data_IF_067080460136
#
_entry.id   IF_067080460136
#
_cell.length_a   1.000
_cell.length_b   1.000
_cell.length_c   1.000
_cell.angle_alpha   90.00
_cell.angle_beta   90.00
_cell.angle_gamma   90.00
#
_symmetry.space_group_name_H-M   'P 1'
#
loop_
_entity.id
_entity.type
_entity.pdbx_description
1 polymer ?
#
# COMPACT_ATOMS: atom_id res chain seq x y z
N UNK A 1 12.84 6.34 -11.58
CA UNK A 1 12.69 5.12 -11.89
C UNK A 1 11.51 4.66 -11.48
N UNK A 2 10.79 4.03 -11.58
CA UNK A 2 9.72 3.26 -11.63
C UNK A 2 9.47 2.73 -10.34
N UNK A 3 9.40 2.83 -8.94
CA UNK A 3 9.26 1.62 -8.23
C UNK A 3 8.20 0.63 -8.50
N UNK A 4 9.59 -0.39 -8.29
CA UNK A 4 8.47 -1.79 -8.67
C UNK A 4 7.78 -2.41 -7.27
N UNK A 5 7.87 -2.00 -5.96
CA UNK A 5 6.64 -2.16 -5.34
C UNK A 5 5.06 -1.33 -5.50
N UNK A 6 5.61 0.19 -5.93
CA UNK A 6 4.43 0.59 -6.75
C UNK A 6 3.59 -0.58 -7.95
N UNK A 7 4.25 -0.85 -8.74
CA UNK A 7 4.02 -1.52 -9.67
C UNK A 7 3.01 -2.75 -9.11
N UNK A 8 3.90 -3.66 -8.49
CA UNK A 8 3.40 -4.43 -7.91
C UNK A 8 2.04 -4.44 -7.08
N UNK A 9 1.89 -3.25 -6.69
CA UNK A 9 0.78 -2.58 -5.72
C UNK A 9 -0.75 -2.36 -6.77
N UNK A 10 -0.13 -1.55 -7.86
CA UNK A 10 -0.91 -1.33 -9.00
C UNK A 10 -1.86 -2.59 -9.53
N UNK A 11 -0.63 -3.38 -9.90
CA UNK A 11 -0.93 -4.81 -10.41
C UNK A 11 -2.44 -5.60 -9.44
N UNK A 12 -1.70 -4.99 -7.84
CA UNK A 12 -2.62 -5.85 -6.79
C UNK A 12 -3.89 -5.80 -6.68
N UNK A 13 -4.37 -4.19 -7.00
CA UNK A 13 -5.72 -3.46 -6.51
C UNK A 13 -6.24 -3.62 -8.32
N UNK A 14 -5.62 -4.25 -9.16
CA UNK A 14 -5.70 -4.19 -10.33
C UNK A 14 -6.20 -3.08 -11.25
N UNK A 15 -5.05 -2.01 -11.22
CA UNK A 15 -5.23 -0.76 -12.06
C UNK A 15 -3.69 -0.52 -12.34
N UNK A 16 -3.17 -1.84 -13.27
CA UNK A 16 -2.12 -1.53 -13.38
C UNK A 16 -2.22 -0.40 -14.95
N UNK A 17 -2.95 0.09 -15.15
CA UNK A 17 -3.01 1.22 -16.56
C UNK A 17 -1.94 2.47 -15.57
N UNK A 18 -2.22 2.58 -14.68
CA UNK A 18 -2.55 3.65 -13.37
C UNK A 18 -0.72 4.22 -13.24
N UNK A 19 0.51 2.62 -13.78
CA UNK A 19 1.81 3.02 -13.45
C UNK A 19 1.77 3.95 -14.54
N UNK A 20 1.16 4.54 -15.72
CA UNK A 20 1.43 5.33 -16.89
C UNK A 20 1.28 6.90 -16.11
N UNK A 21 0.37 6.82 -15.21
CA UNK A 21 -0.24 8.00 -14.44
C UNK A 21 1.15 8.38 -13.28
N UNK A 22 1.65 7.24 -12.34
CA UNK A 22 2.37 7.53 -11.22
C UNK A 22 4.31 7.81 -11.99
N UNK A 23 3.97 7.37 -13.43
CA UNK A 23 4.95 7.80 -14.23
C UNK A 23 5.30 9.50 -13.94
N UNK A 24 4.86 9.96 -13.99
CA UNK A 24 4.56 11.50 -13.83
C UNK A 24 4.77 12.28 -12.28
N UNK A 25 4.91 11.03 -11.36
CA UNK A 25 4.42 11.26 -9.88
C UNK A 25 6.44 11.23 -9.79
N UNK A 26 7.05 12.27 -8.91
CA UNK A 26 8.16 11.91 -8.23
C UNK A 26 8.34 11.01 -7.27
N UNK A 27 8.83 10.22 -7.26
CA UNK A 27 9.23 8.91 -6.78
C UNK A 27 9.06 8.92 -5.00
N UNK A 28 9.49 10.24 -4.25
CA UNK A 28 9.17 11.04 -3.15
C UNK A 28 8.28 11.29 -2.80
N UNK A 29 6.87 11.30 -3.95
CA UNK A 29 5.63 11.59 -3.94
C UNK A 29 4.36 10.05 -3.63
N UNK A 30 5.39 9.10 -4.49
CA UNK A 30 4.42 8.13 -5.13
C UNK A 30 3.58 7.22 -3.72
N UNK A 31 4.34 7.05 -2.69
CA UNK A 31 3.36 6.76 -1.17
C UNK A 31 2.31 7.53 -1.10
N UNK A 32 2.52 8.49 -0.91
CA UNK A 32 1.46 10.03 -0.78
C UNK A 32 0.39 9.22 -1.59
N UNK A 33 0.82 9.86 -3.31
CA UNK A 33 0.20 9.81 -3.86
C UNK A 33 -1.04 8.48 -3.89
N UNK A 34 -0.30 7.36 -4.05
CA UNK A 34 -1.21 5.59 -3.76
C UNK A 34 -2.06 5.76 -2.21
N UNK A 35 -1.00 6.14 -1.49
CA UNK A 35 -2.02 6.24 -0.19
C UNK A 35 -3.17 7.07 -0.31
N UNK A 36 -3.09 8.80 -1.05
CA UNK A 36 -4.63 9.08 -1.24
C UNK A 36 -5.56 8.09 -2.03
N UNK A 37 -5.00 7.70 -3.01
CA UNK A 37 -5.86 6.76 -4.29
C UNK A 37 -6.60 5.46 -3.33
N UNK A 38 -5.64 5.24 -2.25
CA UNK A 38 -6.35 4.39 -1.24
C UNK A 38 -7.75 4.51 -0.10
N UNK A 39 -7.49 6.03 -0.20
CA UNK A 39 -7.73 6.82 1.02
C UNK A 39 -9.70 6.96 0.20
N UNK A 40 -9.56 7.04 -0.96
CA UNK A 40 -10.92 7.10 -1.84
C UNK A 40 -11.58 6.20 -2.32
N UNK A 41 -10.67 4.91 -2.67
CA UNK A 41 -10.92 3.96 -2.75
C UNK A 41 -10.95 2.51 -1.71
N UNK A 42 -12.11 2.44 -1.57
CA UNK A 42 -12.49 1.63 -0.69
C UNK A 42 -12.45 -0.42 -1.10
N UNK A 43 -12.89 -0.08 -2.03
CA UNK A 43 -12.28 -1.63 -3.15
C UNK A 43 -11.27 -2.22 -2.94
N UNK A 44 -10.41 -0.85 -3.84
CA UNK A 44 -8.81 -1.41 -4.30
C UNK A 44 -8.17 -0.47 -2.65
N UNK A 45 -8.58 -0.06 -1.72
CA UNK A 45 -7.98 -0.16 -0.59
C UNK A 45 -7.90 -1.85 0.39
N UNK A 46 -8.96 -2.38 0.40
CA UNK A 46 -9.28 -4.09 0.23
C UNK A 46 -8.16 -4.87 0.00
N UNK A 47 -7.95 -4.74 -1.52
CA UNK A 47 -7.63 -5.76 -2.37
C UNK A 47 -6.12 -5.19 -1.86
N UNK A 48 -5.53 -3.95 -1.69
CA UNK A 48 -4.36 -3.97 -1.19
C UNK A 48 -4.19 -4.17 -0.21
N UNK A 49 -4.83 -4.01 0.98
CA UNK A 49 -4.78 -5.20 2.60
C UNK A 49 -4.49 -6.70 2.52
N UNK A 50 -5.17 -7.07 1.63
CA UNK A 50 -4.97 -8.35 0.47
C UNK A 50 -3.90 -9.20 0.04
N UNK A 51 -3.00 -7.93 -0.39
CA UNK A 51 -1.68 -8.28 -0.69
C UNK A 51 -0.74 -7.95 0.10
N UNK A 52 -0.85 -7.02 1.17
CA UNK A 52 0.01 -6.71 2.17
C UNK A 52 -0.37 -7.70 3.38
N UNK A 53 -1.63 -8.94 3.10
CA UNK A 53 -1.58 -9.53 4.21
C UNK A 53 -0.49 -11.55 3.70
N UNK A 54 -1.16 -11.42 2.01
CA UNK A 54 -0.26 -12.50 1.48
C UNK A 54 1.24 -12.33 1.95
N UNK A 55 1.72 -11.21 1.32
CA UNK A 55 3.07 -10.88 1.30
C UNK A 55 4.32 -11.41 2.76
N UNK A 56 3.24 -11.11 3.74
CA UNK A 56 3.53 -10.61 5.25
C UNK A 56 2.95 -12.39 5.12
N UNK A 57 2.37 -13.11 4.97
CA UNK A 57 2.41 -14.24 5.23
C UNK A 57 3.35 -14.99 4.63
N UNK A 58 3.61 -14.67 3.14
CA UNK A 58 4.60 -15.47 2.43
C UNK A 58 5.93 -15.16 2.67
N UNK A 59 6.74 -13.95 3.30
CA UNK A 59 7.67 -13.56 3.16
C UNK A 59 8.47 -13.31 4.59
N UNK A 60 7.30 -12.97 5.53
CA UNK A 60 7.68 -12.81 7.07
C UNK A 60 7.84 -10.96 7.44
N UNK A 61 7.11 -10.52 5.84
CA UNK A 61 7.73 -8.80 6.01
C UNK A 61 6.99 -8.48 4.64
N UNK A 62 7.19 -7.26 4.56
CA UNK A 62 6.37 -6.35 3.55
C UNK A 62 8.13 -4.84 3.03
N UNK A 63 7.57 -4.49 1.96
CA UNK A 63 8.50 -4.00 1.56
C UNK A 63 8.42 -1.94 2.15
N UNK A 64 9.80 -1.94 2.42
CA UNK A 64 9.85 -0.08 2.98
C UNK A 64 8.95 0.96 2.24
N UNK A 65 8.79 0.45 1.14
CA UNK A 65 7.37 1.43 0.22
C UNK A 65 6.23 1.13 0.55
N UNK A 66 6.00 -0.09 1.16
CA UNK A 66 4.21 -0.50 1.55
C UNK A 66 4.35 -0.08 2.82
N UNK A 67 5.11 -0.14 3.92
CA UNK A 67 4.97 0.55 5.15
C UNK A 67 4.70 2.19 4.87
N UNK A 68 5.26 2.61 3.93
CA UNK A 68 5.81 4.24 3.88
C UNK A 68 3.89 5.12 3.50
N UNK A 69 3.69 3.56 2.99
CA UNK A 69 1.69 3.82 2.44
C UNK A 69 1.16 3.72 3.74
N UNK A 70 1.62 2.47 4.06
CA UNK A 70 0.32 2.65 5.28
C UNK A 70 0.80 3.65 6.79
N UNK A 71 2.03 4.18 6.65
CA UNK A 71 2.16 5.36 8.20
C UNK A 71 1.40 6.24 7.53
N UNK A 72 1.21 6.59 5.90
CA UNK A 72 0.50 7.94 5.17
C UNK A 72 -0.45 7.34 5.50
N UNK A 73 -1.88 6.41 4.81
CA UNK A 73 -3.30 6.10 5.23
C UNK A 73 -3.06 6.21 6.60
N UNK A 74 -2.27 5.69 7.87
CA UNK A 74 -2.74 6.36 9.24
C UNK A 74 -2.62 7.86 9.32
N UNK A 75 -1.46 8.47 9.10
CA UNK A 75 -1.72 10.32 9.11
C UNK A 75 -3.35 10.56 8.43
N UNK A 76 -3.47 10.16 6.88
CA UNK A 76 -4.69 10.75 6.10
C UNK A 76 -5.87 10.38 7.44
N UNK A 77 -5.86 9.46 7.60
CA UNK A 77 -7.24 9.06 8.34
C UNK A 77 -7.46 9.73 10.53
N UNK A 78 -6.11 9.92 10.45
CA UNK A 78 -6.33 10.99 11.73
C UNK A 78 -6.18 12.59 11.42
N UNK A 79 -5.92 13.14 10.41
CA UNK A 79 -5.67 14.30 9.86
C UNK A 79 -7.09 14.59 10.24
N UNK A 80 -7.19 16.53 10.21
CA UNK A 80 -8.17 17.12 10.48
C UNK A 80 -9.04 16.82 8.96
N UNK A 81 -8.56 16.53 8.00
CA UNK A 81 -8.95 16.52 6.34
C UNK A 81 -10.00 14.71 6.43
N UNK A 82 -9.52 14.31 7.15
CA UNK A 82 -10.20 12.62 7.84
C UNK A 82 -11.82 13.01 7.03
N UNK A 83 -12.38 13.92 7.52
CA UNK A 83 -13.77 14.08 7.02
C UNK A 83 -14.24 14.10 5.24
N UNK A 84 -13.23 14.50 4.52
CA UNK A 84 -12.91 14.24 3.02
C UNK A 84 -12.99 12.68 2.41
N UNK A 85 -12.43 11.98 3.57
CA UNK A 85 -12.42 10.92 3.17
C UNK A 85 -13.46 9.53 3.95
N UNK A 86 -13.60 8.57 3.08
CA UNK A 86 -14.78 7.43 4.50
C UNK A 86 -13.64 6.74 5.16
N UNK A 87 -13.81 7.20 6.67
CA UNK A 87 -12.71 6.47 7.26
C UNK A 87 -13.35 5.11 7.03
N UNK A 88 -12.38 3.87 6.84
CA UNK A 88 -12.02 2.10 7.23
C UNK A 88 -12.61 1.99 8.51
N UNK A 89 -13.20 0.65 8.38
CA UNK A 89 -13.64 0.00 9.49
C UNK A 89 -13.07 -0.21 10.30
N UNK A 90 -13.03 -0.17 12.03
CA UNK A 90 -11.38 -0.50 12.67
C UNK A 90 -11.04 -2.05 12.56
N UNK A 91 -11.62 -2.86 11.78
CA UNK A 91 -10.48 -3.98 11.43
C UNK A 91 -9.95 -3.95 10.68
N UNK A 92 -10.02 -2.46 8.84
CA UNK A 92 -8.96 -2.18 8.93
C UNK A 92 -8.02 -1.31 8.46
N UNK A 93 -8.61 -0.46 9.82
CA UNK A 93 -7.63 0.55 10.44
C UNK A 93 -6.89 -0.33 11.43
N UNK A 94 -6.91 -1.72 11.87
CA UNK A 94 -5.82 -2.34 12.49
C UNK A 94 -4.99 -3.07 11.99
N UNK A 95 -5.41 -3.63 10.61
CA UNK A 95 -4.70 -3.83 9.58
C UNK A 95 -3.37 -2.69 8.83
N UNK A 96 -3.85 -1.62 8.74
CA UNK A 96 -3.10 -0.59 8.18
C UNK A 96 -2.41 -0.65 9.61
N UNK A 97 -1.91 -0.14 10.75
CA UNK A 97 -1.67 -0.03 11.73
C UNK A 97 -0.66 -1.55 12.36
N UNK A 98 -1.28 -2.81 11.65
CA UNK A 98 -0.14 -4.14 11.99
C UNK A 98 1.08 -4.24 11.24
N UNK A 99 0.83 -3.47 9.74
CA UNK A 99 1.33 -3.69 8.23
C UNK A 99 2.53 -2.52 8.80
N UNK A 100 2.73 -1.26 9.35
CA UNK A 100 3.67 -0.47 10.16
C UNK A 100 4.84 -0.96 10.44
N UNK A 101 4.57 -2.15 11.67
CA UNK A 101 4.72 -3.16 12.58
C UNK A 101 5.49 -4.23 12.06
N UNK A 102 5.07 -4.67 10.61
CA UNK A 102 6.06 -5.48 10.07
C UNK A 102 7.17 -5.54 9.90
N UNK A 103 8.03 -6.95 9.77
CA UNK A 103 9.55 -6.42 9.45
C UNK A 103 9.51 -5.69 7.43
N UNK A 104 10.29 -5.09 7.72
CA UNK A 104 10.90 -4.55 6.27
C UNK A 104 12.08 -5.69 5.57
N UNK A 105 11.33 -5.98 4.53
CA UNK A 105 12.28 -7.05 3.35
C UNK A 105 12.25 -6.38 2.49
N UNK A 106 13.19 -7.35 0.79
CA UNK A 106 13.19 -6.75 0.06
C UNK A 106 12.23 -7.93 -0.97
N UNK A 107 11.28 -6.55 -2.15
CA UNK A 107 10.31 -6.60 -3.19
C UNK A 107 10.74 -8.26 -3.51
N UNK A 108 12.19 -7.85 -4.08
CA UNK A 108 12.60 -9.51 -4.96
C UNK A 108 12.46 -10.99 -3.92
N UNK A 109 12.74 -10.67 -2.35
CA UNK A 109 12.59 -11.56 -1.56
C UNK A 109 10.74 -12.04 -1.14
N UNK A 110 9.98 -11.03 -1.54
CA UNK A 110 8.78 -11.38 -1.55
C UNK A 110 8.34 -12.20 -2.50
N UNK A 111 8.64 -11.72 -4.29
CA UNK A 111 8.37 -12.30 -5.37
C UNK A 111 8.59 -13.53 -5.40
N UNK A 112 10.27 -13.65 -4.88
CA UNK A 112 10.41 -15.34 -4.97
C UNK A 112 9.93 -16.39 -3.90
N UNK A 113 8.82 -16.02 -2.94
CA UNK A 113 8.53 -16.64 -2.02
C UNK A 113 7.25 -16.64 -2.35
N UNK A 114 6.39 -16.37 -3.35
CA UNK A 114 5.08 -15.92 -3.73
C UNK A 114 5.19 -16.86 -4.92
N UNK A 115 6.49 -17.22 -5.66
CA UNK A 115 6.35 -18.79 -6.79
C UNK A 115 6.79 -19.98 -6.13
N UNK A 116 6.79 -20.19 -4.69
CA UNK A 116 6.67 -21.75 -3.96
C UNK A 116 5.20 -21.64 -3.74
#
# INVERSE_FOLDING_TARGET
MVNLSLVDALAAIEEPQLAGVFSFIPEKHSTFAFADLMARDKKALRRYLEKLKADLKAADGLTGWDHEVCATLVNLYASPLSGAFEKPDDKRLKKINECVLAPAVQLSEIVAKRKK
#
